data_IF_642879837373
#
_entry.id   IF_642879837373
#
_cell.length_a   1.000
_cell.length_b   1.000
_cell.length_c   1.000
_cell.angle_alpha   90.00
_cell.angle_beta   90.00
_cell.angle_gamma   90.00
#
_symmetry.space_group_name_H-M   'P 1'
#
loop_
_entity.id
_entity.type
_entity.pdbx_description
1 polymer ?
#
# COMPACT_ATOMS: atom_id res chain seq x y z
N UNK A 1 -60.94 -28.65 -79.55
CA UNK A 1 -59.50 -28.45 -79.52
C UNK A 1 -58.85 -26.93 -79.12
N UNK A 2 -58.97 -26.86 -78.10
CA UNK A 2 -58.74 -25.31 -77.10
C UNK A 2 -58.03 -25.87 -76.42
N UNK A 3 -56.49 -25.35 -76.35
CA UNK A 3 -55.41 -25.27 -75.72
C UNK A 3 -55.53 -24.42 -74.77
N UNK A 4 -55.55 -24.85 -72.96
CA UNK A 4 -55.63 -24.02 -71.89
C UNK A 4 -53.84 -23.67 -71.76
N UNK A 5 -53.48 -22.15 -70.96
CA UNK A 5 -52.74 -21.72 -70.74
C UNK A 5 -51.93 -22.45 -69.57
N UNK A 6 -50.50 -22.66 -69.35
CA UNK A 6 -49.78 -23.11 -68.26
C UNK A 6 -50.12 -22.24 -66.82
N UNK A 7 -49.91 -23.01 -66.32
CA UNK A 7 -50.17 -22.04 -64.38
C UNK A 7 -48.72 -22.00 -64.31
N UNK A 8 -48.08 -20.63 -63.78
CA UNK A 8 -46.84 -20.57 -62.89
C UNK A 8 -46.98 -20.64 -61.24
N UNK A 9 -46.33 -21.62 -60.72
CA UNK A 9 -45.98 -21.73 -59.87
C UNK A 9 -45.55 -20.57 -59.01
N UNK A 10 -45.64 -19.72 -58.06
CA UNK A 10 -45.23 -18.40 -57.43
C UNK A 10 -44.53 -19.45 -55.66
N UNK A 11 -43.66 -19.57 -56.30
CA UNK A 11 -42.44 -20.14 -55.00
C UNK A 11 -42.27 -19.02 -53.98
N UNK A 12 -42.68 -19.11 -53.05
CA UNK A 12 -42.37 -18.17 -52.06
C UNK A 12 -41.25 -18.68 -51.29
N UNK A 13 -40.45 -17.91 -51.41
CA UNK A 13 -39.04 -18.09 -50.95
C UNK A 13 -39.13 -16.78 -50.05
N UNK A 14 -39.53 -17.03 -48.86
CA UNK A 14 -39.65 -16.40 -47.82
C UNK A 14 -38.29 -17.15 -46.70
N UNK A 15 -36.63 -16.88 -46.72
CA UNK A 15 -36.18 -17.43 -45.93
C UNK A 15 -35.96 -15.75 -45.38
N UNK A 16 -35.90 -16.37 -43.96
CA UNK A 16 -35.77 -14.79 -42.97
C UNK A 16 -34.29 -13.92 -43.24
N UNK A 17 -34.87 -12.61 -43.53
CA UNK A 17 -33.42 -11.39 -43.66
C UNK A 17 -32.87 -11.63 -42.64
N UNK A 18 -31.99 -11.88 -42.35
CA UNK A 18 -30.73 -12.22 -41.17
C UNK A 18 -30.38 -11.33 -41.84
N UNK A 19 -30.41 -10.21 -40.98
CA UNK A 19 -30.13 -8.60 -40.73
C UNK A 19 -27.95 -8.82 -40.70
N UNK A 20 -27.89 -9.08 -41.96
CA UNK A 20 -26.22 -8.05 -42.29
C UNK A 20 -25.71 -7.31 -41.29
N UNK A 21 -26.63 -6.49 -41.05
CA UNK A 21 -25.97 -4.99 -40.40
C UNK A 21 -25.50 -5.50 -38.73
N UNK A 22 -26.38 -6.35 -38.27
CA UNK A 22 -25.95 -7.24 -37.14
C UNK A 22 -25.07 -8.03 -37.25
N UNK A 23 -24.80 -8.99 -37.87
CA UNK A 23 -23.77 -9.93 -38.64
C UNK A 23 -21.84 -8.86 -38.22
N UNK A 24 -22.57 -7.73 -39.22
CA UNK A 24 -21.23 -7.02 -39.42
C UNK A 24 -20.85 -5.87 -37.67
N UNK A 25 -22.12 -6.02 -37.03
CA UNK A 25 -21.77 -5.01 -35.90
C UNK A 25 -21.41 -6.38 -35.05
N UNK A 26 -21.57 -7.24 -34.98
CA UNK A 26 -21.26 -9.00 -33.59
C UNK A 26 -19.63 -9.03 -34.54
N UNK A 27 -19.10 -9.35 -35.43
CA UNK A 27 -17.83 -9.50 -36.16
C UNK A 27 -16.89 -8.19 -36.02
N UNK A 28 -17.54 -6.86 -36.18
CA UNK A 28 -16.64 -6.00 -35.60
C UNK A 28 -16.13 -6.22 -33.79
N UNK A 29 -17.25 -5.73 -33.26
CA UNK A 29 -17.55 -6.10 -31.50
C UNK A 29 -16.71 -7.34 -31.31
N UNK A 30 -16.62 -8.47 -31.69
CA UNK A 30 -15.23 -9.60 -31.62
C UNK A 30 -14.33 -9.36 -32.15
N UNK A 31 -13.70 -8.54 -33.24
CA UNK A 31 -12.47 -8.18 -33.59
C UNK A 31 -12.05 -6.95 -32.68
N UNK A 32 -12.59 -6.40 -32.18
CA UNK A 32 -12.75 -5.31 -31.10
C UNK A 32 -12.10 -6.11 -29.82
N UNK A 33 -13.04 -6.61 -29.40
CA UNK A 33 -12.90 -7.70 -28.01
C UNK A 33 -11.01 -8.54 -28.08
N UNK A 34 -11.02 -9.12 -29.65
CA UNK A 34 -10.07 -9.93 -29.70
C UNK A 34 -8.90 -8.65 -29.77
N UNK A 35 -9.36 -7.70 -30.16
CA UNK A 35 -7.72 -6.72 -30.27
C UNK A 35 -7.73 -6.22 -28.64
N UNK A 36 -8.14 -5.95 -27.83
CA UNK A 36 -8.65 -5.77 -26.51
C UNK A 36 -7.62 -7.05 -25.95
N UNK A 37 -7.89 -7.91 -25.94
CA UNK A 37 -7.60 -9.42 -25.38
C UNK A 37 -5.90 -9.31 -25.50
N UNK A 38 -5.94 -8.97 -26.94
CA UNK A 38 -4.24 -9.53 -27.50
C UNK A 38 -3.42 -8.23 -26.65
N UNK A 39 -4.15 -7.05 -26.61
CA UNK A 39 -3.38 -6.23 -25.97
C UNK A 39 -3.04 -6.21 -24.52
N UNK A 40 -4.30 -6.70 -23.56
CA UNK A 40 -4.31 -7.31 -22.20
C UNK A 40 -3.15 -8.19 -21.81
N UNK A 41 -2.57 -8.97 -23.11
CA UNK A 41 -1.59 -10.06 -23.02
C UNK A 41 0.11 -9.54 -23.09
N UNK A 42 0.19 -8.36 -23.46
CA UNK A 42 0.94 -7.54 -23.15
C UNK A 42 1.25 -6.92 -21.87
N UNK A 43 2.30 -6.99 -21.35
CA UNK A 43 2.36 -6.19 -19.69
C UNK A 43 2.56 -4.83 -19.92
N UNK A 44 3.10 -4.58 -21.22
CA UNK A 44 3.19 -3.10 -21.46
C UNK A 44 2.03 -2.42 -21.18
N UNK A 45 0.85 -3.21 -21.88
CA UNK A 45 -0.43 -2.72 -21.80
C UNK A 45 -1.11 -2.87 -20.48
N UNK A 46 -1.34 -3.70 -19.91
CA UNK A 46 -1.44 -4.16 -18.59
C UNK A 46 -1.23 -3.40 -17.50
N UNK A 47 -0.01 -3.24 -17.38
CA UNK A 47 0.59 -2.46 -15.93
C UNK A 47 0.07 -0.88 -16.05
N UNK A 48 -0.18 -0.24 -17.33
CA UNK A 48 -0.96 1.13 -17.28
C UNK A 48 -2.34 1.45 -17.15
N UNK A 49 -3.22 0.03 -17.43
CA UNK A 49 -4.42 -0.28 -17.32
C UNK A 49 -4.53 -0.40 -15.63
N UNK A 50 -3.72 -1.47 -15.34
CA UNK A 50 -3.95 -1.92 -13.80
C UNK A 50 -3.62 -0.53 -12.71
N UNK A 51 -2.97 0.58 -13.06
CA UNK A 51 -2.54 1.82 -12.45
C UNK A 51 -3.24 2.77 -12.63
N UNK A 52 -4.17 2.74 -13.70
CA UNK A 52 -5.03 3.81 -13.98
C UNK A 52 -6.74 3.21 -13.05
N UNK A 53 -6.94 2.10 -13.33
CA UNK A 53 -8.30 1.53 -12.60
C UNK A 53 -7.35 1.55 -10.85
N UNK A 54 -6.83 1.37 -10.48
CA UNK A 54 -5.88 1.28 -8.95
C UNK A 54 -6.01 2.91 -8.56
N UNK A 55 -5.72 3.83 -9.63
CA UNK A 55 -6.02 5.46 -9.27
C UNK A 55 -7.26 5.84 -9.21
N UNK A 56 -8.06 4.94 -10.25
CA UNK A 56 -9.53 5.87 -10.32
C UNK A 56 -10.15 5.32 -9.15
N UNK A 57 -10.18 3.91 -8.91
CA UNK A 57 -10.97 3.36 -7.29
C UNK A 57 -10.46 3.70 -6.11
N UNK A 58 -9.47 4.62 -5.82
CA UNK A 58 -8.83 5.62 -4.93
C UNK A 58 -9.36 6.81 -5.27
N UNK A 59 -9.73 6.95 -6.71
CA UNK A 59 -10.46 8.99 -6.27
C UNK A 59 -11.51 8.64 -6.19
N UNK A 60 -12.57 7.31 -6.53
CA UNK A 60 -13.74 7.26 -6.72
C UNK A 60 -14.36 7.97 -5.00
N UNK A 61 -15.39 8.89 -4.74
CA UNK A 61 -15.66 9.38 -3.53
C UNK A 61 -14.53 10.02 -2.66
N UNK A 62 -13.42 10.32 -3.14
CA UNK A 62 -11.79 10.83 -2.26
C UNK A 62 -12.53 11.63 -0.84
N UNK A 63 -13.77 12.59 -1.37
CA UNK A 63 -13.91 13.53 -0.54
C UNK A 63 -14.81 12.77 0.42
N UNK A 64 -15.29 11.78 0.58
CA UNK A 64 -16.28 11.21 1.59
C UNK A 64 -15.66 10.28 2.89
N UNK A 65 -16.34 10.16 4.25
CA UNK A 65 -17.05 11.19 4.47
C UNK A 65 -17.12 12.46 4.23
N UNK A 66 -17.83 13.60 3.99
CA UNK A 66 -17.80 14.80 3.69
C UNK A 66 -17.47 15.47 5.40
N UNK A 67 -16.03 16.05 5.34
CA UNK A 67 -16.17 17.25 6.79
C UNK A 67 -15.69 16.26 7.76
N UNK A 68 -15.87 15.08 7.63
CA UNK A 68 -15.44 14.17 8.62
C UNK A 68 -13.86 13.44 8.51
N UNK A 69 -13.10 13.95 9.42
CA UNK A 69 -11.42 13.13 9.75
C UNK A 69 -11.80 11.82 10.20
N UNK A 70 -10.95 10.37 9.16
CA UNK A 70 -10.36 9.45 9.73
C UNK A 70 -9.65 8.69 9.84
N UNK A 71 -9.71 8.51 11.24
CA UNK A 71 -8.37 7.79 12.05
C UNK A 71 -7.85 8.75 12.05
N UNK A 72 -6.44 8.73 12.01
CA UNK A 72 -5.64 9.40 12.36
C UNK A 72 -5.56 11.24 11.28
N UNK A 73 -6.15 10.88 10.45
CA UNK A 73 -6.89 12.29 9.98
C UNK A 73 -6.89 12.98 10.95
N UNK A 74 -7.62 12.84 11.84
CA UNK A 74 -8.06 13.87 13.05
C UNK A 74 -6.58 14.28 13.42
N UNK A 75 -5.15 13.87 13.70
CA UNK A 75 -4.23 14.23 14.08
C UNK A 75 -2.99 15.02 12.90
N UNK A 76 -3.00 14.60 11.68
CA UNK A 76 -2.30 14.67 10.66
C UNK A 76 -2.96 16.31 9.76
N UNK A 77 -4.38 16.51 9.47
CA UNK A 77 -5.02 17.14 9.21
C UNK A 77 -5.08 18.34 10.03
N UNK A 78 -5.24 18.43 11.24
CA UNK A 78 -5.37 19.34 12.60
C UNK A 78 -3.72 20.12 12.80
N UNK A 79 -2.78 19.21 12.69
CA UNK A 79 -1.78 19.69 12.68
C UNK A 79 -1.08 20.77 11.39
N UNK A 80 -1.57 19.93 10.06
CA UNK A 80 -1.33 20.38 8.57
C UNK A 80 -1.96 22.01 9.02
N UNK A 81 -3.41 22.17 9.66
CA UNK A 81 -4.44 23.08 9.87
C UNK A 81 -3.32 24.66 10.87
N UNK A 82 -2.65 23.85 11.62
CA UNK A 82 -1.93 24.29 12.52
C UNK A 82 -0.80 25.27 11.75
N UNK A 83 -0.27 24.35 11.03
CA UNK A 83 0.90 24.63 10.59
C UNK A 83 0.69 25.83 9.33
N UNK A 84 -0.56 25.71 9.07
CA UNK A 84 -0.99 26.88 7.78
C UNK A 84 -1.36 28.07 8.41
N UNK A 85 -1.59 28.08 9.76
CA UNK A 85 -2.45 28.99 10.64
C UNK A 85 -3.79 29.00 10.51
N UNK A 86 -4.35 28.09 10.10
CA UNK A 86 -5.68 28.08 10.19
C UNK A 86 -6.68 27.32 11.01
N UNK A 87 -7.76 27.98 11.33
CA UNK A 87 -8.50 27.88 12.78
C UNK A 87 -8.39 25.55 12.77
N UNK A 88 -8.50 25.46 14.14
CA UNK A 88 -8.43 24.38 14.49
C UNK A 88 -10.29 24.08 15.54
N UNK A 89 -10.99 23.04 14.97
CA UNK A 89 -12.17 23.13 16.07
C UNK A 89 -11.98 22.96 17.11
N UNK A 90 -12.78 23.60 18.08
CA UNK A 90 -12.77 23.63 19.42
C UNK A 90 -13.16 22.11 19.82
N UNK A 91 -12.21 21.45 20.77
CA UNK A 91 -12.47 20.02 21.28
C UNK A 91 -11.47 19.14 20.27
N UNK A 92 -11.06 20.01 19.17
CA UNK A 92 -10.42 18.51 18.38
C UNK A 92 -8.63 17.92 18.63
N UNK A 93 -8.19 17.85 18.39
CA UNK A 93 -7.24 17.58 18.59
C UNK A 93 -6.24 18.78 18.32
N UNK A 94 -5.11 18.84 19.35
CA UNK A 94 -4.46 20.34 18.84
C UNK A 94 -5.57 21.82 18.79
N UNK A 95 -6.24 21.90 19.23
CA UNK A 95 -7.21 23.07 19.27
C UNK A 95 -6.34 24.16 20.22
N UNK A 96 -5.93 25.22 19.94
CA UNK A 96 -5.22 26.17 20.76
C UNK A 96 -3.60 26.12 20.48
N UNK A 97 -3.63 25.06 19.82
CA UNK A 97 -1.97 25.13 19.45
C UNK A 97 -1.29 26.61 18.81
N UNK A 98 -0.15 26.90 19.16
CA UNK A 98 0.54 27.82 18.72
C UNK A 98 0.43 27.74 16.68
N UNK A 99 -0.30 28.46 15.99
CA UNK A 99 -0.02 28.63 14.43
C UNK A 99 1.08 29.11 14.32
N UNK A 100 2.06 28.11 12.47
CA UNK A 100 2.62 27.89 12.18
C UNK A 100 3.71 26.85 12.60
N UNK A 101 3.41 26.38 13.89
CA UNK A 101 3.98 25.67 14.54
C UNK A 101 3.57 23.95 14.54
N UNK A 102 4.40 22.59 14.59
CA UNK A 102 4.08 21.28 14.11
C UNK A 102 3.55 21.21 15.83
N UNK A 103 2.18 21.08 16.20
CA UNK A 103 2.05 20.04 17.48
C UNK A 103 2.32 19.09 17.38
N UNK A 104 2.37 17.83 16.10
CA UNK A 104 2.40 16.61 16.11
C UNK A 104 3.82 15.87 15.94
N UNK A 105 4.76 16.12 17.49
CA UNK A 105 6.24 16.34 17.43
C UNK A 105 6.38 15.00 17.56
N UNK A 106 5.57 13.75 17.78
CA UNK A 106 6.06 12.38 18.16
C UNK A 106 5.77 12.30 16.60
N UNK A 107 6.24 12.70 15.32
CA UNK A 107 6.21 12.11 14.11
C UNK A 107 6.88 13.16 13.70
N UNK A 108 7.81 13.41 12.70
CA UNK A 108 8.58 13.94 11.52
C UNK A 108 8.06 14.83 10.99
N UNK A 109 8.29 16.79 10.49
CA UNK A 109 7.41 17.36 9.96
C UNK A 109 6.68 17.04 8.35
N UNK A 110 7.94 16.43 7.75
CA UNK A 110 8.09 16.35 6.31
C UNK A 110 6.24 16.03 5.64
N UNK A 111 5.59 14.61 6.27
CA UNK A 111 4.61 14.50 5.84
C UNK A 111 3.71 15.20 6.22
N UNK A 112 3.13 16.10 7.35
CA UNK A 112 2.37 17.39 7.54
C UNK A 112 2.53 18.35 6.71
N UNK A 113 3.95 18.99 6.66
CA UNK A 113 3.77 20.13 5.16
C UNK A 113 3.53 19.41 4.48
N UNK A 114 3.49 18.36 3.72
CA UNK A 114 3.19 17.95 2.25
C UNK A 114 1.53 17.69 2.35
N UNK A 115 1.02 17.57 3.50
CA UNK A 115 -0.79 17.57 3.99
C UNK A 115 -1.16 19.31 3.57
N UNK A 116 -0.13 19.68 4.24
CA UNK A 116 -0.37 21.41 4.29
C UNK A 116 -0.13 22.07 2.87
N UNK A 117 0.51 21.74 2.57
CA UNK A 117 0.79 22.28 1.10
C UNK A 117 -0.47 21.43 0.37
N UNK A 118 -0.48 20.22 0.05
CA UNK A 118 -1.86 19.81 -0.43
C UNK A 118 -3.17 20.30 -0.28
N UNK A 119 -3.57 20.86 1.38
CA UNK A 119 -4.57 21.73 1.63
C UNK A 119 -4.13 23.59 1.03
N UNK A 120 -3.58 23.59 0.89
CA UNK A 120 -2.94 24.89 0.66
C UNK A 120 -3.04 25.38 -0.99
N UNK A 121 -3.35 23.90 -1.26
CA UNK A 121 -3.61 24.11 -2.70
C UNK A 121 -4.85 23.75 -3.19
N UNK A 122 -5.43 22.44 -2.89
CA UNK A 122 -7.32 22.07 -3.10
C UNK A 122 -8.06 22.32 -1.70
N UNK A 123 -7.78 23.26 -1.16
CA UNK A 123 -8.42 23.64 0.24
C UNK A 123 -8.34 22.67 1.27
N UNK A 124 -9.23 22.93 2.28
CA UNK A 124 -9.46 22.35 4.04
C UNK A 124 -10.92 21.52 3.79
N UNK A 125 -10.62 20.33 3.03
CA UNK A 125 -11.85 19.10 2.74
C UNK A 125 -10.56 17.98 2.18
N UNK A 126 -11.64 17.01 1.72
CA UNK A 126 -11.02 15.71 1.51
C UNK A 126 -10.29 15.13 0.16
N UNK A 127 -9.94 16.27 -0.23
CA UNK A 127 -9.04 15.94 -1.75
C UNK A 127 -7.60 16.75 -0.96
N UNK A 128 -8.01 17.90 0.00
CA UNK A 128 -6.60 18.84 0.18
C UNK A 128 -5.79 17.44 0.81
N UNK A 129 -6.93 17.03 2.17
CA UNK A 129 -6.17 16.30 3.08
C UNK A 129 -5.63 15.11 2.30
N UNK A 130 -6.55 14.12 1.62
CA UNK A 130 -5.86 12.70 0.82
C UNK A 130 -5.19 12.31 -0.01
N UNK A 131 -4.68 13.53 -1.35
CA UNK A 131 -3.93 13.40 -2.43
C UNK A 131 -2.30 13.12 -1.90
N UNK A 132 -2.28 13.60 -0.59
CA UNK A 132 -0.26 12.93 -0.86
C UNK A 132 -0.41 11.83 -0.57
N UNK A 133 -1.61 11.31 0.22
CA UNK A 133 -1.35 9.88 0.27
C UNK A 133 -1.32 9.09 -0.51
N UNK A 134 -2.99 9.59 -1.40
CA UNK A 134 -2.88 8.98 -2.73
C UNK A 134 -1.61 8.82 -3.94
N UNK A 135 -0.86 10.39 -3.74
CA UNK A 135 0.38 9.87 -4.67
C UNK A 135 1.33 8.99 -4.43
N UNK A 136 1.57 8.91 -2.95
CA UNK A 136 2.26 8.00 -2.53
C UNK A 136 1.94 6.71 -2.72
N UNK A 137 0.72 6.24 -2.74
CA UNK A 137 -0.09 5.44 -2.86
C UNK A 137 1.02 4.24 -4.26
N UNK A 138 0.34 5.22 -5.32
CA UNK A 138 0.48 4.88 -6.71
C UNK A 138 2.02 4.92 -7.03
N UNK A 139 3.38 5.80 -6.31
CA UNK A 139 4.31 5.88 -6.31
C UNK A 139 4.68 4.65 -5.86
N UNK A 140 4.37 4.22 -5.05
CA UNK A 140 5.03 2.73 -4.03
C UNK A 140 4.30 1.64 -5.14
N UNK A 141 3.02 1.58 -5.58
CA UNK A 141 3.06 0.35 -6.71
C UNK A 141 3.99 0.60 -7.91
N UNK A 142 4.65 2.12 -8.54
CA UNK A 142 5.24 1.74 -9.37
C UNK A 142 6.52 1.71 -8.97
N UNK A 143 6.81 1.70 -7.54
CA UNK A 143 8.30 1.28 -7.31
C UNK A 143 8.36 -0.15 -6.96
N UNK A 144 7.07 -0.71 -6.70
CA UNK A 144 7.16 -2.32 -6.35
C UNK A 144 7.28 -2.99 -7.62
N UNK A 145 6.53 -2.70 -9.14
CA UNK A 145 7.22 -2.48 -10.37
C UNK A 145 8.62 -2.62 -10.64
N UNK A 146 9.43 -1.62 -10.34
CA UNK A 146 10.98 -1.20 -10.63
C UNK A 146 11.36 -2.23 -9.97
N UNK A 147 11.57 -2.68 -8.31
CA UNK A 147 12.10 -3.69 -7.77
C UNK A 147 11.80 -5.13 -8.09
N UNK A 148 10.75 -5.90 -8.83
CA UNK A 148 10.83 -6.81 -9.27
C UNK A 148 11.63 -6.79 -10.37
N UNK A 149 11.47 -5.58 -11.47
CA UNK A 149 11.72 -5.81 -12.79
C UNK A 149 13.51 -5.35 -12.71
N UNK A 150 14.09 -4.24 -11.37
CA UNK A 150 15.49 -4.50 -11.12
C UNK A 150 15.84 -5.45 -10.45
N UNK A 151 15.23 -6.66 -10.14
CA UNK A 151 15.33 -8.02 -9.50
C UNK A 151 15.76 -9.10 -10.94
N UNK A 152 15.31 -8.80 -12.08
CA UNK A 152 15.45 -9.45 -13.21
C UNK A 152 14.55 -10.25 -13.60
N UNK A 153 13.37 -10.04 -12.74
CA UNK A 153 12.28 -11.05 -12.90
C UNK A 153 11.22 -10.47 -14.23
N UNK A 154 10.35 -10.89 -14.55
CA UNK A 154 9.56 -10.65 -15.55
C UNK A 154 8.39 -9.61 -15.48
N UNK A 155 8.04 -8.74 -16.66
CA UNK A 155 7.05 -8.14 -16.71
C UNK A 155 5.72 -8.25 -16.22
N UNK A 156 5.93 -9.92 -16.30
CA UNK A 156 4.15 -10.56 -15.70
C UNK A 156 4.44 -10.55 -14.13
N UNK A 157 5.24 -11.30 -13.93
CA UNK A 157 5.26 -11.23 -12.38
C UNK A 157 5.35 -9.94 -11.74
N UNK A 158 5.80 -8.89 -12.02
CA UNK A 158 6.13 -7.48 -11.50
C UNK A 158 4.40 -7.34 -11.48
N UNK A 159 3.53 -7.31 -12.73
CA UNK A 159 2.35 -6.70 -12.57
C UNK A 159 1.55 -7.62 -12.06
N UNK A 160 1.88 -8.78 -11.45
CA UNK A 160 1.02 -9.73 -10.54
C UNK A 160 1.06 -9.03 -9.14
N UNK A 161 2.20 -9.00 -8.84
CA UNK A 161 3.28 -8.63 -7.30
C UNK A 161 2.14 -6.93 -7.50
N UNK A 162 1.86 -6.04 -8.34
CA UNK A 162 1.79 -4.70 -8.26
C UNK A 162 0.16 -4.92 -8.09
N UNK A 163 -0.87 -6.28 -8.93
CA UNK A 163 -1.75 -6.31 -8.64
C UNK A 163 -2.31 -6.91 -7.20
N UNK A 164 -1.65 -7.61 -6.58
CA UNK A 164 -1.94 -7.87 -5.11
C UNK A 164 -1.75 -6.73 -4.19
N UNK A 165 -0.61 -5.79 -4.58
CA UNK A 165 -0.67 -4.59 -3.55
C UNK A 165 -1.47 -3.83 -3.53
N UNK A 166 -2.19 -3.35 -4.70
CA UNK A 166 -2.96 -2.36 -5.15
C UNK A 166 -4.35 -2.67 -4.64
N UNK A 167 -4.90 -4.18 -4.62
CA UNK A 167 -5.98 -4.66 -3.89
C UNK A 167 -5.40 -5.13 -3.34
N UNK A 168 -4.49 -5.13 -1.96
CA UNK A 168 -4.61 -5.10 -0.53
C UNK A 168 -5.30 -3.80 -0.18
N UNK A 169 -6.99 -4.45 1.02
CA UNK A 169 -7.04 -3.39 1.37
C UNK A 169 -6.38 -2.45 2.18
N UNK A 170 -5.51 -3.02 3.11
CA UNK A 170 -4.51 -2.03 3.93
C UNK A 170 -3.92 -1.03 3.22
N UNK A 171 -3.52 -1.50 2.12
CA UNK A 171 -2.62 -0.32 1.22
C UNK A 171 -3.63 0.59 0.44
N UNK A 172 -4.79 -0.19 0.08
CA UNK A 172 -6.02 0.60 -0.69
C UNK A 172 -6.78 1.57 0.17
N UNK A 173 -6.89 1.34 1.26
CA UNK A 173 -7.10 2.30 2.24
C UNK A 173 -6.19 3.18 3.07
N UNK A 174 -5.16 3.36 3.15
CA UNK A 174 -3.98 4.18 3.43
C UNK A 174 -3.33 4.86 2.29
N UNK A 175 -3.85 4.41 1.12
CA UNK A 175 -3.19 4.83 -0.15
C UNK A 175 -4.43 6.17 -0.73
N UNK A 176 -5.50 6.72 -0.09
CA UNK A 176 -6.43 7.33 -0.31
C UNK A 176 -6.97 7.80 1.07
N UNK A 177 -6.53 7.70 3.09
CA UNK A 177 -6.89 8.56 3.50
C UNK A 177 -5.60 8.81 3.88
N UNK A 178 -5.79 10.73 4.61
CA UNK A 178 -4.87 11.64 4.94
C UNK A 178 -3.65 11.20 6.17
N UNK A 179 -3.01 9.93 6.06
CA UNK A 179 -2.14 9.02 6.73
C UNK A 179 -0.43 9.55 6.56
N UNK A 180 0.27 9.07 7.36
CA UNK A 180 1.63 8.91 7.01
C UNK A 180 2.44 8.27 6.41
N UNK A 181 1.48 6.71 6.61
CA UNK A 181 1.76 5.98 6.35
C UNK A 181 2.18 5.36 5.02
N UNK A 182 1.46 5.86 4.16
CA UNK A 182 2.04 5.99 2.35
C UNK A 182 3.43 6.42 2.18
N UNK A 183 3.25 7.71 2.90
CA UNK A 183 4.15 8.74 2.68
C UNK A 183 5.94 7.78 2.69
N UNK A 184 5.60 7.71 4.26
CA UNK A 184 6.82 7.00 4.42
C UNK A 184 7.32 5.53 3.46
N UNK A 185 6.17 4.75 2.86
CA UNK A 185 6.66 3.58 2.52
C UNK A 185 6.77 4.05 1.03
N UNK A 186 6.73 4.77 0.26
CA UNK A 186 7.02 4.90 -0.95
C UNK A 186 8.21 5.47 -1.12
N UNK A 187 8.77 6.29 -0.42
CA UNK A 187 10.28 6.44 -0.33
C UNK A 187 11.20 5.15 0.05
N UNK A 188 10.68 4.29 1.04
CA UNK A 188 11.28 3.50 1.16
C UNK A 188 11.27 1.94 -0.17
N UNK A 189 10.21 2.41 -0.79
CA UNK A 189 10.84 1.11 -1.83
C UNK A 189 11.68 2.11 -2.55
N UNK A 190 11.42 3.45 -3.14
CA UNK A 190 12.02 3.59 -3.97
C UNK A 190 13.44 3.60 -3.16
N UNK A 191 14.12 3.68 -2.49
CA UNK A 191 15.23 2.98 -1.37
C UNK A 191 15.41 1.48 -1.72
N UNK A 192 14.22 0.54 -1.48
CA UNK A 192 15.00 -0.41 -1.95
C UNK A 192 15.30 -0.59 -3.55
N UNK A 193 14.39 -0.15 -4.29
CA UNK A 193 14.63 -0.31 -5.77
C UNK A 193 16.13 0.58 -6.39
N UNK A 194 16.44 1.47 -5.78
CA UNK A 194 17.71 2.18 -6.08
C UNK A 194 18.86 0.96 -6.10
N UNK A 195 18.67 0.43 -4.37
CA UNK A 195 19.75 -0.11 -3.80
C UNK A 195 19.92 -1.44 -4.84
N UNK A 196 18.94 -2.01 -5.60
CA UNK A 196 18.68 -3.40 -6.13
C UNK A 196 19.43 -2.85 -7.39
N UNK A 197 19.53 -1.65 -8.13
CA UNK A 197 20.17 -0.66 -8.76
C UNK A 197 21.49 -0.40 -8.74
N UNK A 198 22.24 -1.13 -7.73
CA UNK A 198 23.40 -0.17 -6.90
C UNK A 198 23.90 1.10 -6.64
N UNK A 199 22.62 1.67 -6.40
CA UNK A 199 22.71 3.40 -6.42
C UNK A 199 22.79 3.50 -5.06
N UNK A 200 23.50 3.01 -4.07
CA UNK A 200 24.00 3.11 -2.83
C UNK A 200 23.91 4.45 -2.13
N UNK A 201 24.09 5.17 -2.58
CA UNK A 201 23.92 6.81 -2.29
C UNK A 201 22.46 7.37 -2.07
N UNK A 202 21.79 6.90 -3.50
CA UNK A 202 20.46 7.11 -3.63
C UNK A 202 19.70 6.76 -2.83
N UNK A 203 19.84 5.14 -2.24
CA UNK A 203 19.32 4.21 -1.85
C UNK A 203 18.69 4.71 -0.19
N UNK A 204 19.93 5.02 0.51
CA UNK A 204 20.12 6.00 2.07
C UNK A 204 19.12 7.78 1.56
N UNK A 205 19.69 7.92 0.77
CA UNK A 205 18.84 9.37 0.36
C UNK A 205 17.55 9.26 0.40
N UNK A 206 17.04 8.27 -0.22
CA UNK A 206 15.60 7.82 -0.62
C UNK A 206 15.12 7.62 1.17
N UNK A 207 15.88 6.88 1.87
CA UNK A 207 15.70 6.25 3.44
C UNK A 207 15.52 7.27 4.34
N UNK A 208 16.63 8.11 3.79
CA UNK A 208 16.69 9.28 4.83
C UNK A 208 15.49 10.52 4.78
N UNK A 209 14.78 10.72 3.56
CA UNK A 209 13.63 10.66 3.02
C UNK A 209 12.47 10.72 3.84
N UNK A 210 12.60 9.35 3.16
CA UNK A 210 11.40 8.48 4.72
C UNK A 210 11.12 8.86 5.67
N UNK A 211 12.45 8.48 6.50
CA UNK A 211 12.69 8.64 8.26
C UNK A 211 12.01 10.28 8.41
N UNK A 212 12.11 11.65 7.69
CA UNK A 212 11.63 12.78 7.58
C UNK A 212 9.95 12.45 7.96
N UNK A 213 9.54 11.89 7.34
CA UNK A 213 8.02 11.39 7.33
C UNK A 213 7.72 10.71 8.60
N UNK A 214 8.20 9.40 8.72
CA UNK A 214 7.85 8.44 10.19
C UNK A 214 9.05 8.06 10.50
N UNK A 215 9.17 7.50 11.67
CA UNK A 215 10.19 6.57 12.06
C UNK A 215 10.39 4.82 11.29
N UNK A 216 9.00 4.33 11.08
CA UNK A 216 8.92 3.14 10.62
C UNK A 216 10.23 2.87 9.76
N UNK A 217 10.44 4.01 8.77
CA UNK A 217 11.94 4.34 8.01
C UNK A 217 12.97 3.61 8.41
N UNK A 218 13.14 3.02 9.81
CA UNK A 218 14.27 2.66 10.34
C UNK A 218 14.41 1.09 9.86
N UNK A 219 13.38 0.53 9.87
CA UNK A 219 12.87 -0.83 9.49
C UNK A 219 13.49 -1.11 7.81
N UNK A 220 12.83 -0.30 7.18
CA UNK A 220 13.51 0.11 5.57
C UNK A 220 14.57 0.01 5.78
N UNK A 221 15.50 1.07 5.98
CA UNK A 221 16.69 0.71 6.53
C UNK A 221 17.48 -0.34 7.20
N UNK A 222 17.04 -0.96 7.76
CA UNK A 222 17.70 -2.62 8.72
C UNK A 222 17.71 -3.86 7.32
N UNK A 223 16.39 -3.61 6.57
CA UNK A 223 16.08 -4.24 5.04
C UNK A 223 17.34 -4.09 4.37
N UNK A 224 17.23 -3.14 4.08
CA UNK A 224 19.10 -2.76 3.19
C UNK A 224 20.17 -3.18 3.73
N UNK A 225 20.22 -2.89 5.00
CA UNK A 225 21.91 -3.07 5.61
C UNK A 225 21.70 -5.37 5.87
N UNK A 226 20.68 -5.49 6.12
CA UNK A 226 20.26 -6.85 5.82
C UNK A 226 20.70 -7.60 4.35
N UNK A 227 20.36 -7.07 3.77
CA UNK A 227 20.52 -7.71 2.25
C UNK A 227 21.83 -7.23 2.20
N UNK A 228 22.44 -6.24 2.61
CA UNK A 228 24.12 -6.00 2.00
C UNK A 228 25.07 -7.24 3.16
N UNK A 229 24.35 -7.22 4.19
CA UNK A 229 24.94 -8.05 5.41
C UNK A 229 25.19 -9.50 4.30
N UNK A 230 24.18 -10.25 4.07
CA UNK A 230 24.04 -11.19 3.01
C UNK A 230 24.60 -11.38 1.98
N UNK A 231 25.08 -10.44 1.18
CA UNK A 231 26.43 -9.90 0.22
C UNK A 231 27.98 -9.90 0.80
N UNK A 232 28.22 -9.60 2.17
CA UNK A 232 28.87 -9.56 2.76
C UNK A 232 29.37 -11.07 3.28
N UNK A 233 28.44 -11.69 3.67
CA UNK A 233 28.35 -13.30 4.34
C UNK A 233 28.65 -13.83 3.25
N UNK A 234 28.24 -13.72 2.20
CA UNK A 234 28.43 -14.32 0.85
C UNK A 234 29.96 -14.70 -0.14
N UNK A 235 30.25 -13.26 -0.04
CA UNK A 235 31.59 -12.70 -0.37
C UNK A 235 32.67 -13.64 1.14
N UNK A 236 32.38 -13.39 2.13
CA UNK A 236 33.07 -14.05 3.13
C UNK A 236 33.57 -15.50 3.05
N UNK A 237 32.36 -16.23 2.78
CA UNK A 237 31.98 -17.55 2.34
C UNK A 237 33.12 -18.23 1.53
N UNK A 238 33.14 -17.55 0.02
CA UNK A 238 33.81 -17.51 -1.05
C UNK A 238 35.54 -17.69 -0.82
N UNK A 239 35.73 -16.05 -0.19
CA UNK A 239 37.03 -15.73 -0.06
C UNK A 239 38.11 -15.72 1.34
N UNK A 240 36.79 -16.27 1.95
CA UNK A 240 37.58 -16.07 3.42
C UNK A 240 37.82 -14.85 4.29
N UNK A 241 37.35 -14.01 3.66
CA UNK A 241 38.04 -12.24 3.84
C UNK A 241 36.56 -11.32 3.28
N UNK A 242 36.41 -10.17 4.09
CA UNK A 242 35.41 -8.80 3.24
C UNK A 242 36.70 -8.14 2.52
N UNK A 243 36.17 -7.50 1.48
CA UNK A 243 37.00 -6.69 1.17
C UNK A 243 36.61 -5.21 1.63
N UNK A 244 37.90 -4.63 1.50
CA UNK A 244 37.31 -2.72 2.50
C UNK A 244 36.13 -2.25 0.84
N UNK A 245 36.16 -2.72 -0.10
CA UNK A 245 35.76 -2.15 -0.87
C UNK A 245 33.81 -2.59 -1.09
N UNK A 246 33.88 -3.88 -0.43
CA UNK A 246 32.77 -4.71 -0.11
C UNK A 246 32.03 -3.68 0.98
N UNK A 247 32.58 -3.08 1.67
CA UNK A 247 31.65 -2.60 2.72
C UNK A 247 31.41 -0.95 2.03
N UNK A 248 31.62 -0.34 0.91
CA UNK A 248 31.30 0.89 0.47
C UNK A 248 29.91 0.89 0.30
N UNK A 249 28.98 -0.11 -0.26
CA UNK A 249 27.70 -0.21 -0.19
C UNK A 249 26.89 0.61 1.18
N UNK A 250 27.33 -0.02 2.29
CA UNK A 250 26.89 -0.01 3.79
C UNK A 250 27.16 1.24 4.32
N UNK A 251 28.57 1.90 3.75
CA UNK A 251 29.11 3.31 4.33
C UNK A 251 28.44 4.86 3.22
N UNK A 252 28.23 4.29 1.92
CA UNK A 252 27.04 4.96 1.19
C UNK A 252 26.04 5.42 1.60
N UNK A 253 25.07 3.85 2.24
CA UNK A 253 23.65 4.35 2.24
C UNK A 253 23.86 4.67 4.14
N UNK A 254 24.12 3.87 4.52
CA UNK A 254 24.31 4.92 6.23
C UNK A 254 24.92 6.52 5.92
N UNK A 255 25.64 6.64 5.18
CA UNK A 255 26.01 8.40 5.49
C UNK A 255 25.40 9.24 4.68
N UNK A 256 24.33 8.58 3.77
CA UNK A 256 23.90 9.83 2.81
C UNK A 256 22.24 9.83 3.99
N UNK A 257 22.15 8.50 4.13
CA UNK A 257 21.11 8.35 5.28
C UNK A 257 20.74 9.16 6.54
N UNK A 258 22.12 9.12 7.43
CA UNK A 258 22.28 10.08 8.22
C UNK A 258 22.21 11.71 8.06
N UNK A 259 23.15 12.17 7.13
CA UNK A 259 23.08 13.25 6.13
C UNK A 259 21.72 14.04 5.96
N UNK A 260 20.96 12.89 5.72
CA UNK A 260 19.33 13.60 4.96
C UNK A 260 18.51 13.76 6.40
N UNK A 261 18.63 12.44 7.00
CA UNK A 261 18.32 12.53 8.07
C UNK A 261 18.17 13.91 9.23
N UNK A 262 19.38 14.11 9.51
CA UNK A 262 19.87 15.09 10.71
C UNK A 262 19.88 16.39 9.61
N UNK A 263 20.09 16.45 8.53
CA UNK A 263 20.11 17.87 8.42
C UNK A 263 19.17 18.27 7.70
N UNK A 264 18.24 17.56 6.90
CA UNK A 264 16.83 17.49 6.54
C UNK A 264 15.96 17.41 7.76
N UNK A 265 16.09 17.72 8.95
CA UNK A 265 15.22 17.35 10.13
C UNK A 265 15.61 18.97 10.43
N UNK A 266 16.75 19.55 10.58
CA UNK A 266 17.26 20.45 11.37
C UNK A 266 16.73 21.70 10.57
N UNK A 267 16.66 21.27 8.76
CA UNK A 267 15.77 22.58 8.15
C UNK A 267 14.63 22.65 8.52
N UNK A 268 13.70 21.16 8.51
CA UNK A 268 12.39 21.31 8.77
C UNK A 268 12.00 21.58 10.29
N UNK A 269 12.73 21.19 11.13
CA UNK A 269 12.09 21.58 12.65
C UNK A 269 12.41 23.15 12.78
N UNK A 270 14.14 23.78 12.00
CA UNK A 270 13.75 24.94 11.97
C UNK A 270 12.60 26.32 11.80
N UNK A 271 11.62 25.56 10.60
CA UNK A 271 10.42 25.83 10.16
C UNK A 271 9.08 25.71 11.28
N UNK A 272 9.45 25.06 11.89
CA UNK A 272 7.84 24.27 12.40
C UNK A 272 7.70 23.96 13.53
N UNK A 273 9.12 23.65 14.49
CA UNK A 273 9.21 23.61 15.36
C UNK A 273 9.80 24.49 16.57
N UNK A 274 10.16 24.33 17.46
CA UNK A 274 11.05 24.49 18.66
C UNK A 274 12.13 23.81 19.20
N UNK A 275 12.57 23.03 18.66
CA UNK A 275 13.74 21.85 19.03
C UNK A 275 14.55 22.83 18.83
N UNK A 276 15.92 22.76 19.59
CA UNK A 276 16.98 23.52 19.79
C UNK A 276 18.27 22.56 18.93
N UNK A 277 17.99 21.44 18.17
CA UNK A 277 18.42 20.32 17.27
C UNK A 277 17.87 19.19 17.21
N UNK A 278 17.95 18.64 16.07
CA UNK A 278 17.47 17.19 15.61
C UNK A 278 17.61 16.47 16.49
N UNK A 279 18.34 16.24 17.20
CA UNK A 279 19.02 15.00 18.30
C UNK A 279 17.50 15.23 19.31
N UNK A 280 17.03 16.35 19.95
CA UNK A 280 16.09 16.66 20.53
C UNK A 280 15.04 16.35 20.21
N UNK A 281 15.03 16.57 18.93
CA UNK A 281 13.16 15.50 18.46
C UNK A 281 13.35 14.45 18.01
N UNK A 282 14.80 13.63 18.27
CA UNK A 282 14.37 12.07 17.63
C UNK A 282 14.43 12.23 19.24
N UNK A 283 14.60 12.16 20.09
CA UNK A 283 14.90 11.81 21.88
C UNK A 283 13.35 11.60 21.84
N UNK A 284 12.64 13.09 21.52
CA UNK A 284 11.36 13.01 21.92
C UNK A 284 10.53 12.14 21.19
N UNK A 285 10.57 11.95 19.89
CA UNK A 285 9.82 10.81 19.24
C UNK A 285 9.93 9.67 19.65
N UNK A 286 11.23 9.13 20.45
CA UNK A 286 11.70 7.54 20.95
C UNK A 286 11.16 7.91 21.95
N UNK A 287 11.12 8.69 23.21
CA UNK A 287 10.87 8.68 24.20
C UNK A 287 8.93 8.84 24.24
N UNK A 288 8.45 9.40 23.46
CA UNK A 288 6.72 9.41 23.03
C UNK A 288 6.57 7.76 22.66
N UNK A 289 7.32 7.24 21.89
CA UNK A 289 6.82 5.52 21.52
C UNK A 289 7.35 4.41 22.80
N UNK A 290 8.02 5.11 23.41
CA UNK A 290 8.54 4.03 24.41
C UNK A 290 7.40 4.16 25.84
N UNK A 291 6.50 5.26 25.67
CA UNK A 291 5.76 5.60 27.01
C UNK A 291 3.97 5.43 25.88
N UNK A 292 4.29 4.74 24.95
CA UNK A 292 2.98 4.69 24.60
C UNK A 292 2.41 3.35 24.87
N UNK A 293 1.88 2.89 26.06
CA UNK A 293 1.13 2.54 26.85
C UNK A 293 -0.10 1.62 26.73
N UNK A 294 -0.40 0.59 26.79
CA UNK A 294 -1.95 0.58 26.64
C UNK A 294 -2.32 -0.81 27.65
N UNK A 295 -3.63 -1.15 28.33
CA UNK A 295 -3.76 -2.51 29.14
C UNK A 295 -3.06 -3.58 28.25
N UNK A 296 -2.20 -4.63 29.11
CA UNK A 296 -2.09 -5.58 29.21
C UNK A 296 -3.41 -6.53 28.52
N UNK A 297 -3.63 -6.92 27.25
CA UNK A 297 -4.86 -7.29 26.50
C UNK A 297 -4.68 -8.56 26.67
N UNK A 298 -5.52 -9.35 27.59
CA UNK A 298 -5.68 -10.98 27.65
C UNK A 298 -5.28 -11.33 26.12
N UNK A 299 -5.09 -12.31 25.57
CA UNK A 299 -4.93 -12.99 24.61
C UNK A 299 -6.36 -13.46 24.21
N UNK A 300 -6.86 -13.11 22.79
CA UNK A 300 -7.74 -12.94 22.63
C UNK A 300 -9.19 -12.16 22.32
N UNK A 301 -8.60 -11.27 22.87
CA UNK A 301 -10.07 -10.00 22.85
C UNK A 301 -8.95 -8.45 22.40
N UNK A 302 -10.03 -7.75 21.38
CA UNK A 302 -9.29 -6.71 20.92
C UNK A 302 -9.69 -5.59 21.60
N UNK A 303 -9.07 -4.80 22.64
CA UNK A 303 -9.37 -3.61 23.13
C UNK A 303 -9.57 -2.77 22.04
N UNK A 304 -10.00 -2.34 21.39
CA UNK A 304 -10.42 -1.27 20.46
C UNK A 304 -9.51 -0.94 19.33
N UNK A 305 -8.33 -0.02 19.18
CA UNK A 305 -7.16 -0.08 18.16
C UNK A 305 -6.06 -1.19 18.24
N UNK A 306 -6.00 -1.18 19.40
CA UNK A 306 -4.48 -2.23 19.69
C UNK A 306 -4.87 -3.91 19.53
N UNK A 307 -3.86 -3.70 19.01
CA UNK A 307 -3.04 -5.04 18.72
C UNK A 307 -2.10 -5.83 18.48
N UNK A 308 -1.67 -7.24 18.93
CA UNK A 308 -0.78 -7.94 18.77
C UNK A 308 -0.02 -8.01 17.35
N UNK A 309 1.08 -8.46 17.35
CA UNK A 309 1.74 -8.81 15.85
C UNK A 309 1.56 -9.91 15.54
N UNK A 310 1.43 -11.01 16.65
CA UNK A 310 0.64 -11.90 16.13
C UNK A 310 -0.61 -12.40 15.37
N UNK A 311 -1.74 -11.48 15.83
CA UNK A 311 -3.10 -10.94 15.81
C UNK A 311 -2.82 -10.70 14.32
N UNK A 312 -2.16 -9.63 13.24
CA UNK A 312 -2.10 -9.32 12.59
C UNK A 312 -1.81 -10.77 11.23
N UNK A 313 -1.16 -11.51 11.18
CA UNK A 313 -0.98 -12.61 10.67
C UNK A 313 -2.13 -13.14 10.43
N UNK A 314 -3.37 -13.17 11.22
CA UNK A 314 -4.90 -13.90 10.85
C UNK A 314 -5.69 -12.37 10.87
N UNK A 315 -5.66 -11.30 10.82
CA UNK A 315 -6.40 -10.38 10.41
C UNK A 315 -7.46 -10.59 11.43
N UNK A 316 -6.96 -10.63 12.44
CA UNK A 316 -7.68 -10.38 14.14
C UNK A 316 -7.20 -9.12 14.72
N UNK A 317 -8.44 -8.61 15.33
CA UNK A 317 -8.14 -6.83 15.59
C UNK A 317 -8.12 -5.83 14.54
N UNK A 318 -8.83 -5.89 13.38
CA UNK A 318 -8.90 -5.01 12.94
C UNK A 318 -9.56 -3.71 13.28
N UNK A 319 -8.72 -2.75 12.98
CA UNK A 319 -9.00 -1.05 13.16
C UNK A 319 -11.01 -0.82 12.53
N UNK A 320 -11.36 -0.50 13.10
CA UNK A 320 -12.81 0.51 12.14
C UNK A 320 -12.02 1.38 12.46
N UNK A 321 -11.50 2.48 11.28
CA UNK A 321 -11.32 3.95 10.80
C UNK A 321 -12.24 4.59 11.35
N UNK A 322 -13.50 4.42 10.35
CA UNK A 322 -14.49 5.11 10.33
C UNK A 322 -15.04 4.05 10.10
N UNK A 323 -16.68 4.59 10.46
CA UNK A 323 -18.11 3.46 9.86
C UNK A 323 -19.48 4.36 10.02
N UNK A 324 -20.24 4.60 8.75
CA UNK A 324 -21.63 5.11 8.69
C UNK A 324 -22.72 4.22 8.32
N UNK A 325 -23.46 3.80 9.05
CA UNK A 325 -24.40 2.93 8.84
C UNK A 325 -25.78 4.12 8.55
N UNK A 326 -26.19 3.02 7.57
CA UNK A 326 -27.67 3.41 6.92
C UNK A 326 -28.84 3.14 8.22
N UNK A 327 -29.68 3.54 8.97
CA UNK A 327 -30.44 2.82 9.68
C UNK A 327 -32.03 2.90 8.98
N UNK A 328 -32.50 1.77 8.71
CA UNK A 328 -33.67 1.73 8.66
C UNK A 328 -35.01 1.56 9.65
N UNK A 329 -35.55 2.25 10.21
CA UNK A 329 -36.76 2.17 10.75
C UNK A 329 -38.09 2.14 10.70
N UNK A 330 -38.73 1.34 11.62
CA UNK A 330 -40.66 1.50 11.01
C UNK A 330 -41.00 2.40 12.62
N UNK A 331 -41.15 3.19 12.61
CA UNK A 331 -41.42 4.23 13.29
C UNK A 331 -40.12 4.54 14.13
N UNK A 332 -40.21 4.12 15.50
CA UNK A 332 -39.06 4.51 16.40
C UNK A 332 -38.02 3.12 16.54
N UNK A 333 -38.61 1.88 16.06
CA UNK A 333 -37.79 0.90 16.19
C UNK A 333 -36.80 1.07 14.82
N UNK A 334 -35.56 0.34 15.26
CA UNK A 334 -34.30 0.06 14.47
C UNK A 334 -34.81 -1.12 14.10
N UNK A 335 -35.08 -1.75 12.61
CA UNK A 335 -35.27 -2.65 12.00
C UNK A 335 -34.02 -3.41 11.31
N UNK A 336 -33.03 -2.48 10.88
CA UNK A 336 -31.89 -2.93 10.57
C UNK A 336 -30.86 -1.63 10.54
N UNK A 337 -29.64 -2.35 10.63
CA UNK A 337 -28.29 -0.95 10.68
C UNK A 337 -26.98 -1.96 9.74
N UNK A 338 -27.40 -1.24 8.63
CA UNK A 338 -26.47 -1.54 7.68
C UNK A 338 -25.32 -0.49 7.30
N UNK A 339 -23.79 -1.16 7.03
CA UNK A 339 -23.00 0.27 7.05
C UNK A 339 -22.53 0.35 5.42
N UNK A 340 -23.03 1.92 5.58
CA UNK A 340 -22.80 2.10 4.02
C UNK A 340 -21.35 2.50 3.77
N UNK A 341 -20.61 3.01 4.76
CA UNK A 341 -18.99 3.58 4.58
C UNK A 341 -18.63 2.81 5.85
N UNK A 342 -17.59 2.17 5.72
CA UNK A 342 -16.54 0.91 6.68
C UNK A 342 -15.29 1.08 5.83
N UNK A 343 -14.67 1.81 6.49
CA UNK A 343 -12.79 2.09 6.42
C UNK A 343 -12.25 1.11 7.26
N UNK A 344 -12.06 0.00 7.02
CA UNK A 344 -10.87 -0.77 8.23
C UNK A 344 -9.70 -0.87 7.69
N UNK A 345 -8.81 -1.15 9.04
CA UNK A 345 -7.20 -1.03 8.98
C UNK A 345 -7.41 -2.74 8.71
N UNK A 346 -7.24 -3.39 8.01
CA UNK A 346 -7.56 -5.07 7.89
C UNK A 346 -6.46 -5.55 6.19
N UNK A 347 -5.87 -6.50 6.33
CA UNK A 347 -5.09 -6.94 4.90
C UNK A 347 -6.04 -7.52 4.37
N UNK A 348 -5.98 -7.73 2.74
CA UNK A 348 -6.91 -8.98 2.14
C UNK A 348 -7.09 -9.91 2.97
N UNK A 349 -8.12 -10.66 2.64
CA UNK A 349 -7.90 -12.20 4.12
C UNK A 349 -7.28 -13.37 2.87
N UNK A 350 -7.36 -12.82 2.10
CA UNK A 350 -6.52 -13.95 0.95
C UNK A 350 -5.40 -13.92 0.84
N UNK A 351 -4.69 -12.78 0.69
CA UNK A 351 -3.35 -12.61 1.45
C UNK A 351 -3.12 -13.06 2.47
N UNK A 352 -3.57 -12.92 3.55
CA UNK A 352 -3.73 -13.63 5.08
C UNK A 352 -3.19 -14.95 5.06
N UNK A 353 -4.50 -15.70 4.33
CA UNK A 353 -3.99 -16.92 4.06
C UNK A 353 -3.04 -17.58 3.45
N UNK A 354 -2.69 -16.68 2.59
CA UNK A 354 -1.02 -17.32 1.72
C UNK A 354 -0.20 -16.92 2.58
N UNK A 355 -0.25 -15.86 3.30
CA UNK A 355 1.36 -15.79 3.80
C UNK A 355 2.36 -16.68 4.08
N UNK A 356 1.58 -18.05 5.02
CA UNK A 356 2.85 -18.76 5.64
C UNK A 356 3.05 -19.65 4.05
N UNK A 357 2.34 -20.19 3.06
CA UNK A 357 3.03 -20.78 1.80
C UNK A 357 4.02 -20.26 1.58
N UNK A 358 3.13 -18.36 0.85
CA UNK A 358 4.19 -17.46 0.33
C UNK A 358 5.53 -17.24 0.80
N UNK A 359 5.50 -17.00 1.98
CA UNK A 359 7.04 -16.67 2.68
C UNK A 359 7.70 -18.16 2.84
N UNK A 360 7.39 -19.57 3.29
CA UNK A 360 8.12 -20.79 2.61
C UNK A 360 8.44 -20.38 1.95
N UNK A 361 7.63 -20.72 0.71
CA UNK A 361 8.54 -20.83 -0.87
C UNK A 361 9.12 -19.87 -1.09
N UNK A 362 8.81 -18.54 -0.78
CA UNK A 362 10.06 -17.33 -1.21
C UNK A 362 11.30 -17.79 -0.20
N UNK A 363 11.59 -17.84 0.59
CA UNK A 363 12.72 -18.37 1.62
C UNK A 363 12.99 -19.80 0.77
N UNK A 364 12.51 -20.34 0.37
CA UNK A 364 13.48 -22.03 -0.02
C UNK A 364 13.72 -21.50 -1.70
N UNK A 365 12.75 -20.76 -2.86
CA UNK A 365 13.30 -20.00 -3.74
C UNK A 365 14.70 -19.34 -3.38
N UNK A 366 14.55 -18.18 -2.66
CA UNK A 366 15.36 -18.04 -2.54
C UNK A 366 16.75 -18.61 -2.69
N UNK A 367 16.94 -19.71 -1.24
CA UNK A 367 17.95 -20.46 -1.15
C UNK A 367 17.98 -21.22 -2.43
N UNK A 368 17.41 -22.37 -3.18
CA UNK A 368 17.22 -22.98 -3.97
C UNK A 368 17.61 -22.30 -5.03
N UNK A 369 17.02 -21.21 -5.82
CA UNK A 369 17.39 -20.62 -6.99
C UNK A 369 18.34 -19.59 -6.95
N UNK A 370 19.06 -19.14 -5.47
CA UNK A 370 19.76 -17.89 -5.79
C UNK A 370 18.49 -16.72 -5.65
N UNK A 371 17.18 -16.81 -5.65
CA UNK A 371 16.87 -15.41 -6.68
C UNK A 371 16.84 -14.27 -5.63
N UNK A 372 17.07 -12.82 -6.14
CA UNK A 372 16.87 -11.74 -5.71
C UNK A 372 16.24 -11.73 -5.30
N UNK A 373 14.65 -11.38 -6.06
CA UNK A 373 13.91 -11.36 -5.19
C UNK A 373 13.21 -11.79 -4.35
N UNK A 374 13.36 -13.04 -4.24
CA UNK A 374 12.52 -14.03 -2.98
C UNK A 374 13.72 -13.68 -2.04
N UNK A 375 15.06 -13.35 -1.71
CA UNK A 375 15.52 -13.19 -0.66
C UNK A 375 15.22 -11.40 -0.22
N UNK A 376 15.07 -10.10 -1.34
CA UNK A 376 14.44 -9.42 -0.95
C UNK A 376 12.76 -9.33 -0.45
N UNK A 377 12.28 -10.30 -1.13
CA UNK A 377 11.17 -9.97 -0.46
C UNK A 377 10.93 -10.96 1.05
N UNK A 378 11.58 -11.92 1.18
CA UNK A 378 11.87 -12.91 3.25
C UNK A 378 12.96 -11.69 3.76
N UNK A 379 14.03 -10.78 3.43
CA UNK A 379 14.33 -9.69 4.36
C UNK A 379 13.55 -8.81 4.29
N UNK A 380 12.71 -7.97 3.28
CA UNK A 380 12.08 -6.79 3.79
C UNK A 380 11.06 -6.85 4.54
N UNK A 381 10.53 -8.28 4.50
CA UNK A 381 8.84 -8.70 5.43
C UNK A 381 9.72 -8.87 6.86
N UNK A 382 10.68 -9.80 7.01
CA UNK A 382 11.33 -9.75 8.71
C UNK A 382 12.00 -8.65 8.75
N UNK A 383 12.25 -7.69 8.27
CA UNK A 383 13.23 -6.30 9.15
C UNK A 383 12.20 -5.17 9.28
N UNK A 384 10.34 -5.74 8.24
CA UNK A 384 9.55 -4.60 8.71
C UNK A 384 8.62 -5.59 9.76
N UNK A 385 8.86 -7.13 10.31
CA UNK A 385 8.04 -7.58 11.14
C UNK A 385 8.32 -8.06 12.05
N UNK A 386 9.58 -8.33 12.21
CA UNK A 386 9.99 -9.39 13.63
C UNK A 386 10.37 -7.80 14.87
N UNK A 387 10.76 -7.11 14.32
CA UNK A 387 11.56 -5.72 15.67
C UNK A 387 9.81 -5.62 16.05
N UNK A 388 8.64 -5.57 15.71
CA UNK A 388 7.27 -5.80 16.64
C UNK A 388 6.88 -6.77 17.47
N UNK A 389 7.48 -8.13 17.10
CA UNK A 389 7.61 -9.25 17.56
C UNK A 389 8.40 -9.01 18.62
N UNK A 390 9.55 -8.73 18.42
CA UNK A 390 10.26 -8.33 19.58
C UNK A 390 9.93 -6.93 20.64
N UNK A 391 9.59 -5.85 20.01
CA UNK A 391 8.65 -4.93 21.20
C UNK A 391 7.26 -5.67 21.78
N UNK A 392 6.78 -6.61 21.05
CA UNK A 392 5.54 -7.39 22.29
C UNK A 392 6.32 -8.12 23.32
N UNK A 393 7.17 -8.66 22.94
CA UNK A 393 8.26 -9.55 23.84
C UNK A 393 8.75 -9.05 25.26
N UNK A 394 9.64 -7.75 25.02
CA UNK A 394 10.10 -7.08 25.41
C UNK A 394 9.51 -5.59 26.25
N UNK A 395 7.74 -4.89 25.93
CA UNK A 395 7.57 -4.07 25.97
C UNK A 395 5.82 -4.31 26.27
N UNK A 396 5.18 -3.33 26.58
CA UNK A 396 3.64 -3.05 26.94
C UNK A 396 3.37 -2.18 25.62
N UNK A 397 3.89 -1.96 24.80
CA UNK A 397 3.36 -0.97 23.91
C UNK A 397 2.39 -1.44 23.20
N UNK A 398 1.62 -0.26 22.84
CA UNK A 398 0.10 -0.11 22.10
C UNK A 398 0.74 -0.39 20.36
N UNK A 399 0.05 -1.53 20.18
CA UNK A 399 0.73 -1.43 18.40
C UNK A 399 -0.37 -1.67 17.77
N UNK A 400 -0.59 -1.96 16.41
CA UNK A 400 -1.55 -1.64 15.27
C UNK A 400 -1.22 -2.20 14.48
N UNK A 401 -2.79 -3.36 13.73
CA UNK A 401 -2.32 -3.85 12.75
C UNK A 401 -1.66 -3.18 11.05
N UNK A 402 -2.28 -1.83 11.51
CA UNK A 402 -1.49 -1.09 9.86
C UNK A 402 0.32 -1.26 10.10
N UNK A 403 0.53 -1.05 11.04
CA UNK A 403 2.01 -1.62 11.41
C UNK A 403 2.68 -2.94 10.38
N UNK A 404 1.64 -3.71 8.99
CA UNK A 404 2.04 -4.40 8.55
C UNK A 404 2.22 -3.64 6.89
N UNK A 405 1.75 -2.43 7.09
CA UNK A 405 1.63 -1.47 5.88
C UNK A 405 3.10 -1.65 4.78
N UNK A 406 4.17 -1.49 5.85
CA UNK A 406 5.61 -2.00 5.40
C UNK A 406 5.63 -3.42 4.85
N UNK A 407 4.80 -4.27 5.17
CA UNK A 407 5.33 -5.48 5.08
C UNK A 407 4.51 -5.81 3.92
N UNK A 408 3.67 -5.62 3.50
CA UNK A 408 2.46 -5.88 1.95
C UNK A 408 3.67 -5.69 1.10
N UNK A 409 4.40 -5.23 0.86
CA UNK A 409 4.87 -5.46 -0.76
C UNK A 409 5.77 -6.56 -0.51
N UNK A 410 6.49 -6.73 0.36
CA UNK A 410 7.01 -8.29 0.05
C UNK A 410 5.78 -9.86 -0.01
N UNK A 411 5.27 -9.53 0.77
CA UNK A 411 3.85 -10.50 1.20
C UNK A 411 3.96 -10.64 -0.75
N UNK A 412 3.30 -9.14 -0.91
CA UNK A 412 2.61 -9.84 -2.45
C UNK A 412 3.66 -9.55 -3.54
N UNK A 413 5.52 -9.56 -3.06
CA UNK A 413 5.77 -10.61 -3.80
C UNK A 413 6.40 -11.64 -3.52
N UNK A 414 6.31 -12.48 -2.46
CA UNK A 414 6.21 -14.03 -2.02
C UNK A 414 5.22 -14.46 -3.02
N UNK A 415 3.77 -13.82 -2.75
CA UNK A 415 2.46 -14.66 -3.67
C UNK A 415 2.84 -14.65 -4.98
N UNK A 416 3.24 -13.53 -5.54
CA UNK A 416 3.66 -13.96 -7.13
C UNK A 416 4.43 -14.89 -7.60
N UNK A 417 5.53 -14.86 -6.85
CA UNK A 417 6.49 -15.36 -6.94
C UNK A 417 5.83 -17.02 -6.51
N UNK A 418 5.48 -17.36 -5.41
CA UNK A 418 4.70 -19.07 -5.16
C UNK A 418 3.70 -19.38 -6.87
N UNK A 419 2.73 -18.07 -6.80
CA UNK A 419 1.87 -18.25 -8.28
C UNK A 419 2.67 -18.48 -9.53
N UNK A 420 3.81 -17.66 -9.87
CA UNK A 420 4.47 -18.12 -11.38
C UNK A 420 5.72 -18.96 -11.06
N UNK A 421 5.98 -19.45 -9.63
CA UNK A 421 7.42 -20.27 -10.02
C UNK A 421 7.05 -21.34 -9.03
N UNK A 422 6.07 -21.77 -8.21
CA UNK A 422 5.13 -22.94 -7.50
C UNK A 422 5.17 -23.98 -8.80
N UNK A 423 5.22 -24.00 -9.40
CA UNK A 423 4.47 -24.76 -10.53
C UNK A 423 3.21 -25.29 -10.55
N UNK A 424 2.12 -23.83 -9.77
CA UNK A 424 0.72 -24.29 -9.69
C UNK A 424 0.36 -24.37 -11.03
N UNK A 425 -0.75 -25.52 -11.50
CA UNK A 425 -1.67 -25.26 -12.62
C UNK A 425 -2.14 -23.87 -12.79
N UNK A 426 -2.65 -23.33 -14.17
CA UNK A 426 -3.26 -22.12 -14.36
C UNK A 426 -4.62 -21.69 -14.07
N UNK A 427 -5.75 -22.85 -13.93
CA UNK A 427 -6.90 -22.58 -13.25
C UNK A 427 -6.60 -22.47 -11.98
N UNK A 428 -5.91 -22.91 -10.86
CA UNK A 428 -5.39 -22.30 -9.90
C UNK A 428 -4.67 -20.91 -9.20
N UNK A 429 -3.81 -20.84 -10.35
CA UNK A 429 -3.50 -19.47 -10.55
C UNK A 429 -4.95 -18.34 -10.70
N UNK A 430 -5.41 -18.52 -11.50
CA UNK A 430 -6.60 -17.72 -11.40
C UNK A 430 -7.71 -17.92 -10.88
N UNK A 431 -7.86 -19.02 -10.24
CA UNK A 431 -8.92 -18.70 -9.05
C UNK A 431 -8.28 -18.18 -7.98
N UNK A 432 -7.44 -18.17 -7.65
CA UNK A 432 -6.33 -17.20 -6.41
C UNK A 432 -6.58 -15.69 -6.79
N UNK A 433 -6.28 -15.47 -8.07
CA UNK A 433 -6.93 -13.90 -8.31
C UNK A 433 -8.22 -13.87 -7.93
N UNK A 434 -9.09 -14.40 -8.44
CA UNK A 434 -10.56 -14.26 -8.43
C UNK A 434 -11.17 -14.17 -7.41
N UNK A 435 -10.67 -15.08 -6.09
CA UNK A 435 -10.91 -15.17 -5.11
C UNK A 435 -10.22 -13.77 -4.43
N UNK A 436 -9.13 -13.46 -4.96
CA UNK A 436 -8.17 -12.32 -4.04
C UNK A 436 -9.47 -11.06 -4.43
N UNK A 437 -9.55 -10.72 -5.62
CA UNK A 437 -10.68 -9.88 -6.14
C UNK A 437 -12.08 -9.68 -5.32
N UNK A 438 -12.51 -10.68 -4.84
CA UNK A 438 -13.85 -10.74 -3.80
C UNK A 438 -12.93 -10.66 -2.62
N UNK A 439 -11.95 -11.27 -1.92
CA UNK A 439 -11.77 -10.36 -0.77
C UNK A 439 -11.81 -8.91 -0.40
N UNK A 440 -10.82 -8.59 -1.88
CA UNK A 440 -10.89 -6.73 -1.76
C UNK A 440 -12.26 -6.52 -1.74
N UNK A 441 -13.11 -6.92 -2.43
CA UNK A 441 -14.84 -6.27 -2.88
C UNK A 441 -15.33 -6.54 -1.23
N UNK A 442 -15.16 -7.65 -0.74
CA UNK A 442 -15.79 -7.54 0.87
C UNK A 442 -14.89 -6.72 1.61
N UNK A 443 -14.01 -6.43 1.71
CA UNK A 443 -13.65 -5.16 2.22
C UNK A 443 -13.03 -4.01 2.04
N UNK A 444 -14.37 -3.55 0.71
CA UNK A 444 -13.90 -2.29 -0.01
C UNK A 444 -15.06 -1.26 0.68
N UNK A 445 -14.60 -0.18 1.11
CA UNK A 445 -14.77 0.78 1.84
C UNK A 445 -16.34 1.14 1.55
N UNK A 446 -16.97 1.18 0.70
CA UNK A 446 -18.12 1.98 0.83
C UNK A 446 -19.17 0.53 0.02
N UNK A 447 -20.30 0.58 0.90
CA UNK A 447 -21.11 -0.62 0.58
C UNK A 447 -22.25 -0.29 -0.23
N UNK A 448 -22.46 1.11 -0.28
CA UNK A 448 -24.06 1.44 -0.84
C UNK A 448 -23.60 2.33 -1.25
N UNK A 449 -23.70 3.12 -2.98
CA UNK A 449 -23.46 4.07 -3.72
C UNK A 449 -24.25 5.31 -2.85
N UNK A 450 -23.31 6.16 -2.69
CA UNK A 450 -23.44 7.46 -1.88
C UNK A 450 -24.02 8.22 -2.19
#
# INVERSE_FOLDING_TARGET
>A
MTEGPPSQSIGSATGPLVDDSARHRASALRRAAGRILDNLRDPGTALPLLLIGALALRMIWLELPRGTLIFDEAYYVNAARTLLGWAVAPGAHYAGAPAGLDPNTEHPPLGKMLMALSMAIFGDNGIGWRVPSLIAGMTALGALFLIVRAAGETAWLAVLAVGLLAFDNLTFVHGRIGTLDMMVLAPMLIGAWLALRHRWALAGLAMGVAILVKLTALYGLLALLLMIGLMLLGEWRERGRISPRSLRPAVAVIATFAFVAFAGLWVLDSQVTTFASPIDHFRRMIEYGANLRGPVVASGTCPGADSAPTQWLFNDCQITYARVDVTVRAGEEVISSIPSIDFRGALNPILVAAIPLAILFAGWYAWRAKSILARWSVVWAAANYLPYLALELFTERIMYIYYMLPVVPALAVATAILLRRGGLPRPVTWGFIVVYAVGFVAYFPFRQIP
#
